data_IF_994939746810
#
_entry.id   IF_994939746810
#
_cell.length_a   1.000
_cell.length_b   1.000
_cell.length_c   1.000
_cell.angle_alpha   90.00
_cell.angle_beta   90.00
_cell.angle_gamma   90.00
#
_symmetry.space_group_name_H-M   'P 1'
#
loop_
_entity.id
_entity.type
_entity.pdbx_description
1 polymer ?
#
# COMPACT_ATOMS: atom_id res chain seq x y z
N UNK A 1 28.88 29.24 58.62
CA UNK A 1 29.97 29.06 57.95
C UNK A 1 28.89 28.41 56.59
N UNK A 2 28.40 28.85 55.68
CA UNK A 2 27.61 28.39 54.54
C UNK A 2 28.56 27.92 53.42
N UNK A 3 28.56 26.77 53.17
CA UNK A 3 29.12 26.41 52.31
C UNK A 3 28.33 26.45 50.57
N UNK A 4 28.63 27.35 49.51
CA UNK A 4 28.66 27.33 48.40
C UNK A 4 28.05 26.00 47.48
N UNK A 5 27.24 26.33 46.97
CA UNK A 5 27.03 25.01 46.23
C UNK A 5 27.31 26.01 44.91
N UNK A 6 28.28 25.39 44.03
CA UNK A 6 28.98 25.62 42.49
C UNK A 6 28.12 25.39 41.79
N UNK A 7 27.44 26.20 40.46
CA UNK A 7 26.23 25.45 39.68
C UNK A 7 27.17 24.93 38.29
N UNK A 8 26.92 24.03 37.36
CA UNK A 8 26.69 23.88 36.53
C UNK A 8 27.70 22.59 36.20
N UNK A 9 27.10 21.76 36.28
CA UNK A 9 27.81 20.39 34.90
C UNK A 9 26.58 20.33 33.95
N UNK A 10 26.52 20.53 32.51
CA UNK A 10 25.44 20.44 31.75
C UNK A 10 25.29 18.71 31.81
N UNK A 11 24.01 18.35 31.82
CA UNK A 11 23.18 17.44 31.95
C UNK A 11 23.75 16.99 30.07
N UNK A 12 24.71 16.22 29.99
CA UNK A 12 24.87 15.78 28.43
C UNK A 12 23.37 15.10 28.18
N UNK A 13 22.72 15.79 27.38
CA UNK A 13 21.88 15.28 26.46
C UNK A 13 22.38 13.75 25.63
N UNK A 14 22.01 12.61 25.82
CA UNK A 14 22.44 11.72 25.10
C UNK A 14 21.80 12.24 24.04
N UNK A 15 22.66 12.00 22.86
CA UNK A 15 22.48 11.87 21.22
C UNK A 15 22.27 10.59 21.33
N UNK A 16 20.97 10.14 21.47
CA UNK A 16 20.89 8.97 20.53
C UNK A 16 20.95 8.68 19.17
N UNK A 17 21.18 7.58 18.80
CA UNK A 17 22.17 7.25 16.96
C UNK A 17 20.42 7.41 16.53
N UNK A 18 20.46 8.03 15.17
CA UNK A 18 19.66 8.59 14.81
C UNK A 18 18.83 7.10 14.41
N UNK A 19 17.47 7.06 14.32
CA UNK A 19 16.91 6.03 14.09
C UNK A 19 16.69 5.83 12.63
N UNK A 20 17.08 4.71 12.42
CA UNK A 20 16.85 4.15 11.23
C UNK A 20 15.53 4.53 10.10
N UNK A 21 15.06 4.18 8.93
CA UNK A 21 13.81 4.70 8.05
C UNK A 21 12.75 3.49 8.79
N UNK A 22 13.51 2.09 8.96
CA UNK A 22 12.42 1.29 9.68
C UNK A 22 12.37 1.56 10.78
N UNK A 23 13.12 1.70 11.49
CA UNK A 23 12.64 1.93 13.26
C UNK A 23 11.82 3.26 13.22
N UNK A 24 12.16 4.05 12.52
CA UNK A 24 11.05 5.69 12.52
C UNK A 24 9.58 5.07 11.94
N UNK A 25 9.45 4.25 10.58
CA UNK A 25 8.27 3.68 10.38
C UNK A 25 7.34 2.64 11.77
N UNK A 26 8.65 1.98 12.03
CA UNK A 26 7.22 1.34 13.07
C UNK A 26 7.42 2.27 14.49
N UNK A 27 8.24 2.99 15.12
CA UNK A 27 7.91 3.77 15.99
C UNK A 27 6.55 5.05 15.63
N UNK A 28 6.36 5.07 14.35
CA UNK A 28 4.89 6.23 13.50
C UNK A 28 4.26 5.18 13.81
N UNK A 29 3.94 4.45 12.83
CA UNK A 29 3.18 3.30 13.25
C UNK A 29 2.20 2.80 14.09
N UNK A 30 2.98 2.85 15.31
CA UNK A 30 2.67 2.39 16.36
C UNK A 30 1.87 3.60 17.46
N UNK A 31 2.01 5.04 16.92
CA UNK A 31 1.94 5.95 17.48
C UNK A 31 2.80 6.64 18.62
N UNK A 32 3.82 6.07 18.20
CA UNK A 32 5.15 6.75 19.00
C UNK A 32 5.57 7.78 18.93
N UNK A 33 6.14 8.65 19.68
CA UNK A 33 6.71 9.99 19.14
C UNK A 33 8.02 10.01 18.19
N UNK A 34 8.46 10.71 17.34
CA UNK A 34 9.38 10.38 16.51
C UNK A 34 10.30 11.64 15.74
N UNK A 35 11.33 11.69 16.45
CA UNK A 35 12.39 13.11 15.72
C UNK A 35 11.89 13.66 14.69
N UNK A 36 10.77 12.95 13.71
CA UNK A 36 10.71 13.64 12.08
C UNK A 36 9.62 13.02 11.92
N UNK A 37 8.88 13.28 10.92
CA UNK A 37 7.80 12.98 10.53
C UNK A 37 8.52 11.69 9.08
N UNK A 38 7.69 10.74 9.85
CA UNK A 38 8.11 9.41 8.78
C UNK A 38 7.52 9.88 7.53
N UNK A 39 8.02 9.08 6.26
CA UNK A 39 7.63 9.42 4.90
C UNK A 39 7.32 7.93 4.20
N UNK A 40 6.71 7.54 3.30
CA UNK A 40 6.07 6.60 2.90
C UNK A 40 5.51 6.38 1.56
N UNK A 41 5.75 7.40 0.56
CA UNK A 41 5.45 7.36 -0.47
C UNK A 41 4.61 6.14 -0.97
N UNK A 42 3.08 6.16 -1.75
CA UNK A 42 2.38 5.23 -2.99
C UNK A 42 2.98 5.18 -3.51
N UNK A 43 4.81 4.49 -3.94
CA UNK A 43 5.45 4.56 -5.56
C UNK A 43 4.39 3.46 -5.84
N UNK A 44 3.91 3.65 -7.03
CA UNK A 44 3.38 2.21 -8.01
C UNK A 44 4.12 1.70 -8.53
N UNK A 45 4.05 0.50 -8.82
CA UNK A 45 5.36 -0.39 -9.52
C UNK A 45 5.34 0.26 -11.18
N UNK A 46 4.43 1.33 -11.41
CA UNK A 46 4.31 1.47 -12.75
C UNK A 46 5.79 2.78 -12.75
N UNK A 47 5.03 3.72 -11.65
CA UNK A 47 6.27 4.92 -11.99
C UNK A 47 7.58 4.00 -11.78
N UNK A 48 8.03 3.27 -10.77
CA UNK A 48 9.07 2.72 -10.66
C UNK A 48 9.46 1.94 -12.02
N UNK A 49 8.87 1.27 -12.81
CA UNK A 49 9.12 0.20 -13.98
C UNK A 49 9.41 1.88 -15.01
N UNK A 50 8.79 2.81 -15.01
CA UNK A 50 9.13 3.85 -16.15
C UNK A 50 10.45 4.31 -16.23
N UNK A 51 10.70 4.66 -14.47
CA UNK A 51 11.94 5.37 -13.95
C UNK A 51 13.02 4.79 -13.99
N UNK A 52 13.20 3.37 -13.65
CA UNK A 52 13.87 2.52 -14.29
C UNK A 52 14.55 2.07 -15.86
N UNK A 53 13.20 1.75 -16.35
CA UNK A 53 13.37 2.11 -18.20
C UNK A 53 14.07 3.10 -18.91
N UNK A 54 13.48 4.06 -18.64
CA UNK A 54 14.79 5.40 -18.47
C UNK A 54 15.92 5.26 -18.41
N UNK A 55 16.31 5.30 -16.83
CA UNK A 55 17.74 5.24 -16.64
C UNK A 55 18.58 3.57 -17.46
N UNK A 56 18.16 2.95 -18.28
CA UNK A 56 18.54 1.39 -18.65
C UNK A 56 18.25 2.43 -19.81
N UNK A 57 17.97 3.33 -20.07
CA UNK A 57 18.20 4.22 -21.56
C UNK A 57 17.29 3.43 -22.69
N UNK A 58 16.16 2.69 -22.14
CA UNK A 58 15.48 1.61 -22.84
C UNK A 58 14.06 2.39 -23.34
N UNK A 59 13.69 1.68 -24.38
CA UNK A 59 12.02 1.56 -24.55
C UNK A 59 11.63 0.96 -23.40
N UNK A 60 10.11 1.67 -22.59
CA UNK A 60 9.14 1.55 -21.91
C UNK A 60 8.53 -0.09 -22.01
N UNK A 61 8.34 -0.08 -23.32
CA UNK A 61 7.59 -1.27 -23.66
C UNK A 61 8.53 -2.94 -23.89
N UNK A 62 9.88 -2.41 -23.79
CA UNK A 62 10.78 -3.27 -23.45
C UNK A 62 11.40 -3.60 -22.18
N UNK A 63 11.40 -2.43 -21.24
CA UNK A 63 11.53 -2.71 -19.73
C UNK A 63 10.25 -3.39 -19.34
N UNK A 64 8.70 -3.07 -19.91
CA UNK A 64 7.83 -3.91 -19.11
C UNK A 64 7.48 -5.29 -19.46
N UNK A 65 7.88 -5.52 -20.90
CA UNK A 65 8.40 -6.95 -21.26
C UNK A 65 9.22 -7.84 -20.25
N UNK A 66 10.65 -7.36 -19.97
CA UNK A 66 11.64 -7.67 -19.32
C UNK A 66 11.13 -7.74 -18.02
N UNK A 67 10.34 -6.90 -17.59
CA UNK A 67 9.83 -7.43 -16.28
C UNK A 67 8.65 -8.19 -16.02
N UNK A 68 7.78 -8.62 -17.44
CA UNK A 68 6.73 -9.29 -17.53
C UNK A 68 7.61 -11.02 -17.56
N UNK A 69 8.56 -10.82 -18.17
CA UNK A 69 9.33 -12.66 -17.90
C UNK A 69 10.19 -12.42 -17.07
N UNK A 70 10.87 -11.53 -16.44
CA UNK A 70 11.56 -11.69 -15.15
C UNK A 70 10.83 -10.85 -13.61
N UNK A 71 9.55 -11.21 -13.25
CA UNK A 71 9.28 -10.53 -12.34
C UNK A 71 10.11 -9.80 -10.96
N UNK A 72 11.48 -10.36 -10.64
CA UNK A 72 12.16 -10.17 -9.98
C UNK A 72 13.16 -8.90 -10.20
N UNK A 73 12.92 -8.13 -11.44
CA UNK A 73 13.07 -7.06 -12.27
C UNK A 73 12.48 -5.89 -11.32
N UNK A 74 11.42 -6.01 -10.95
CA UNK A 74 10.32 -4.94 -10.60
C UNK A 74 10.85 -4.63 -9.34
N UNK A 75 11.13 -5.45 -8.06
CA UNK A 75 11.97 -5.17 -7.10
C UNK A 75 13.18 -4.01 -7.34
N UNK A 76 14.31 -4.11 -8.17
CA UNK A 76 15.29 -4.07 -8.48
C UNK A 76 14.66 -2.57 -9.11
N UNK A 77 13.41 -2.12 -9.91
CA UNK A 77 13.23 -0.52 -10.39
C UNK A 77 12.37 -0.56 -8.93
N UNK A 78 11.81 -0.61 -7.93
CA UNK A 78 11.32 -0.01 -6.67
C UNK A 78 12.08 -0.08 -5.97
N UNK A 79 12.82 -0.84 -5.63
CA UNK A 79 14.28 -0.58 -4.75
C UNK A 79 15.24 0.49 -4.95
N UNK A 80 15.79 0.62 -6.34
CA UNK A 80 16.54 2.04 -7.12
C UNK A 80 15.58 3.40 -6.64
N UNK A 81 14.41 3.21 -7.15
CA UNK A 81 13.45 4.68 -7.10
C UNK A 81 13.42 4.85 -5.51
N UNK A 82 12.89 3.56 -4.15
CA UNK A 82 13.29 4.14 -2.81
C UNK A 82 14.34 4.85 -2.86
N UNK A 83 15.18 3.89 -2.74
CA UNK A 83 16.86 4.45 -2.74
C UNK A 83 17.28 6.14 -3.41
N UNK A 84 17.20 6.49 -4.55
CA UNK A 84 17.09 7.59 -5.00
C UNK A 84 16.35 9.09 -4.42
N UNK A 85 15.31 8.93 -4.42
CA UNK A 85 14.08 9.90 -3.40
C UNK A 85 14.01 9.72 -2.38
N UNK A 86 15.41 8.56 -1.27
CA UNK A 86 15.12 8.59 0.20
C UNK A 86 13.99 8.77 0.77
N UNK A 87 12.83 7.75 0.29
CA UNK A 87 11.34 7.66 1.33
C UNK A 87 12.13 6.52 2.40
N UNK A 88 11.28 6.53 3.47
CA UNK A 88 11.43 5.59 4.45
C UNK A 88 10.88 4.17 4.37
N UNK A 89 10.02 4.15 3.44
CA UNK A 89 9.25 2.68 3.47
C UNK A 89 9.28 2.23 1.87
N UNK A 90 8.50 1.22 1.93
CA UNK A 90 8.56 0.89 0.41
C UNK A 90 7.31 -0.71 -0.04
N UNK A 91 6.73 -0.71 -1.02
CA UNK A 91 5.69 -1.92 -0.81
C UNK A 91 6.46 -3.01 -2.12
N UNK A 92 6.82 -3.96 -1.29
CA UNK A 92 7.70 -5.43 -2.33
C UNK A 92 6.01 -6.49 -2.10
N UNK A 93 5.54 -6.09 -3.02
CA UNK A 93 4.06 -7.14 -3.07
C UNK A 93 4.76 -8.99 -3.71
N UNK A 94 4.17 -9.93 -3.49
CA UNK A 94 4.42 -11.24 -4.15
C UNK A 94 4.54 -10.84 -5.66
N UNK A 95 5.70 -11.22 -6.15
CA UNK A 95 5.86 -11.10 -7.62
C UNK A 95 4.75 -12.34 -8.42
N UNK A 96 4.13 -11.46 -9.69
CA UNK A 96 3.51 -12.28 -10.41
C UNK A 96 4.39 -13.26 -10.78
N UNK A 97 3.44 -14.41 -11.72
CA UNK A 97 4.26 -15.82 -12.64
C UNK A 97 4.91 -14.68 -13.98
N UNK A 98 5.99 -15.21 -14.10
CA UNK A 98 6.53 -15.02 -15.33
C UNK A 98 5.41 -15.25 -16.74
N UNK A 99 5.72 -14.25 -17.74
CA UNK A 99 4.98 -14.25 -18.63
C UNK A 99 5.80 -14.63 -20.07
N UNK A 100 5.38 -15.31 -21.19
CA UNK A 100 5.84 -15.04 -22.34
C UNK A 100 5.76 -14.21 -23.16
N UNK A 101 6.66 -13.22 -23.52
CA UNK A 101 6.03 -12.14 -24.73
C UNK A 101 6.48 -12.00 -25.68
N UNK A 102 5.72 -11.77 -26.68
CA UNK A 102 5.42 -11.38 -28.18
C UNK A 102 4.96 -9.99 -28.29
N UNK A 103 6.00 -8.89 -28.89
CA UNK A 103 5.86 -7.73 -29.22
C UNK A 103 5.53 -7.81 -30.50
N UNK A 104 4.02 -7.36 -30.66
CA UNK A 104 3.26 -7.09 -31.86
C UNK A 104 3.12 -5.55 -32.35
N UNK A 105 3.93 -5.01 -32.83
CA UNK A 105 4.08 -3.45 -32.88
C UNK A 105 4.04 -2.50 -31.76
N UNK A 106 2.80 -2.01 -30.83
CA UNK A 106 3.16 -1.04 -29.08
C UNK A 106 2.31 -2.29 -28.56
N UNK A 107 1.85 -3.18 -29.20
CA UNK A 107 1.08 -4.41 -28.15
C UNK A 107 2.35 -5.37 -27.45
N UNK A 108 1.87 -5.78 -26.35
CA UNK A 108 2.65 -6.88 -25.66
C UNK A 108 1.99 -8.14 -25.51
N UNK A 109 1.95 -8.90 -26.11
CA UNK A 109 1.02 -10.17 -26.13
C UNK A 109 1.54 -11.39 -25.85
N UNK A 110 1.15 -11.64 -24.69
CA UNK A 110 1.14 -12.50 -23.35
C UNK A 110 0.71 -13.99 -24.46
N UNK A 111 1.58 -15.04 -24.24
CA UNK A 111 1.34 -16.32 -25.43
C UNK A 111 1.65 -17.19 -24.49
N UNK A 112 1.08 -18.74 -24.46
CA UNK A 112 1.66 -19.74 -23.59
C UNK A 112 2.74 -19.98 -24.28
N UNK A 113 3.28 -20.24 -23.10
CA UNK A 113 5.40 -20.84 -23.58
C UNK A 113 5.51 -22.27 -24.72
N UNK A 114 4.31 -23.24 -24.45
CA UNK A 114 4.09 -24.38 -25.31
C UNK A 114 3.58 -24.44 -26.07
N UNK A 115 2.50 -23.73 -26.25
CA UNK A 115 1.91 -23.74 -27.31
C UNK A 115 1.89 -22.31 -28.17
N UNK A 116 2.51 -21.09 -27.53
CA UNK A 116 1.97 -19.99 -28.42
C UNK A 116 1.30 -19.61 -28.74
N UNK A 117 0.16 -20.11 -28.11
CA UNK A 117 -1.40 -19.24 -28.23
C UNK A 117 -1.13 -18.31 -27.30
N UNK A 118 -1.91 -17.66 -27.93
CA UNK A 118 -2.64 -16.33 -27.20
C UNK A 118 -3.14 -16.28 -25.97
N UNK A 119 -2.70 -15.68 -24.93
CA UNK A 119 -3.24 -15.56 -23.56
C UNK A 119 -4.24 -14.37 -23.38
N UNK A 120 -3.61 -13.18 -23.94
CA UNK A 120 -3.95 -11.91 -23.63
C UNK A 120 -2.93 -10.72 -24.06
N UNK A 121 -3.23 -9.80 -22.97
CA UNK A 121 -1.69 -8.50 -23.26
C UNK A 121 -1.73 -8.22 -22.44
N UNK A 122 -0.16 -7.58 -21.93
CA UNK A 122 -0.45 -6.36 -20.97
C UNK A 122 -1.00 -4.98 -21.07
N UNK A 123 -1.52 -4.12 -20.28
CA UNK A 123 -1.69 -2.74 -20.42
C UNK A 123 -0.74 -2.09 -20.23
N UNK A 124 -0.37 -1.25 -21.66
CA UNK A 124 0.96 -0.85 -21.49
C UNK A 124 0.25 0.79 -21.55
N UNK A 125 -0.79 1.20 -21.20
CA UNK A 125 -1.14 2.68 -20.97
C UNK A 125 -0.83 2.70 -19.14
N UNK A 126 -1.86 1.46 -18.70
CA UNK A 126 -2.29 1.52 -17.12
C UNK A 126 -1.47 0.36 -16.31
N UNK A 127 -0.41 0.47 -16.98
CA UNK A 127 1.21 -0.27 -15.79
C UNK A 127 1.39 -2.01 -15.82
N UNK A 128 1.06 -2.06 -16.68
CA UNK A 128 1.79 -3.36 -17.29
C UNK A 128 0.97 -4.51 -16.84
N UNK A 129 -0.51 -4.45 -16.23
CA UNK A 129 -0.87 -5.61 -16.13
C UNK A 129 -1.28 -6.32 -16.73
N UNK A 130 -1.32 -7.49 -16.66
CA UNK A 130 -1.69 -8.62 -17.24
C UNK A 130 -3.29 -8.61 -17.38
N UNK A 131 -4.28 -8.34 -18.96
CA UNK A 131 -5.21 -8.57 -19.30
C UNK A 131 -5.31 -9.55 -20.38
N UNK A 132 -5.96 -10.68 -19.22
CA UNK A 132 -6.57 -11.94 -20.12
C UNK A 132 -7.51 -11.84 -21.00
N UNK A 133 -7.46 -12.12 -22.74
CA UNK A 133 -8.75 -12.74 -23.30
C UNK A 133 -9.87 -13.12 -22.67
N UNK A 134 -9.32 -13.95 -22.08
CA UNK A 134 -10.76 -14.81 -21.49
C UNK A 134 -10.82 -14.61 -19.76
N UNK A 135 -11.56 -13.58 -19.19
CA UNK A 135 -11.59 -13.97 -18.05
C UNK A 135 -12.61 -15.17 -17.65
N UNK A 136 -11.84 -16.17 -16.25
CA UNK A 136 -12.87 -16.87 -15.49
C UNK A 136 -14.77 -16.76 -15.39
N UNK A 137 -15.91 -16.85 -15.74
CA UNK A 137 -16.94 -16.90 -14.99
C UNK A 137 -16.61 -16.62 -13.35
N UNK A 138 -17.91 -15.64 -13.89
CA UNK A 138 -18.69 -15.63 -12.30
C UNK A 138 -18.31 -17.01 -11.10
N UNK A 139 -18.21 -16.59 -10.44
CA UNK A 139 -18.67 -17.19 -9.15
C UNK A 139 -19.93 -17.56 -8.83
N UNK A 140 -20.67 -18.51 -8.70
CA UNK A 140 -22.32 -17.78 -8.31
C UNK A 140 -22.68 -19.27 -7.25
N UNK A 141 -21.71 -20.11 -6.82
CA UNK A 141 -22.05 -20.80 -5.54
C UNK A 141 -20.59 -21.02 -4.72
N UNK A 142 -20.89 -20.98 -3.20
CA UNK A 142 -20.30 -20.98 -2.31
C UNK A 142 -19.01 -22.12 -2.42
N UNK A 143 -19.15 -23.45 -3.13
CA UNK A 143 -18.27 -24.04 -3.84
C UNK A 143 -17.11 -23.46 -4.46
N UNK A 144 -17.49 -22.92 -5.65
CA UNK A 144 -16.55 -22.44 -6.72
C UNK A 144 -16.13 -21.34 -6.17
N UNK A 145 -16.25 -20.28 -5.25
CA UNK A 145 -16.15 -19.30 -3.91
C UNK A 145 -14.52 -19.98 -3.30
N UNK A 146 -14.94 -21.05 -2.67
CA UNK A 146 -14.23 -21.93 -1.90
C UNK A 146 -12.97 -21.97 -2.87
N UNK A 147 -13.05 -23.33 -4.01
CA UNK A 147 -12.06 -23.18 -4.90
C UNK A 147 -11.40 -22.46 -5.19
N UNK A 148 -11.85 -21.07 -5.88
CA UNK A 148 -10.77 -19.83 -6.39
C UNK A 148 -9.95 -19.07 -5.43
N UNK A 149 -10.82 -19.55 -4.10
CA UNK A 149 -9.98 -19.10 -3.07
C UNK A 149 -8.98 -19.41 -2.34
N UNK A 150 -8.97 -21.10 -2.83
CA UNK A 150 -7.74 -22.01 -2.57
C UNK A 150 -6.88 -21.48 -3.58
N UNK A 151 -7.17 -21.44 -4.50
CA UNK A 151 -5.93 -21.28 -5.53
C UNK A 151 -5.50 -19.93 -5.66
N UNK A 152 -6.06 -19.00 -4.42
CA UNK A 152 -5.32 -18.14 -3.94
C UNK A 152 -4.19 -18.23 -3.51
N UNK A 153 -4.83 -18.98 -2.81
CA UNK A 153 -3.96 -19.00 -1.44
C UNK A 153 -2.29 -20.07 -1.87
N UNK A 154 -2.68 -21.28 -2.76
CA UNK A 154 -1.82 -21.84 -3.57
C UNK A 154 -0.81 -20.97 -4.26
N UNK A 155 -1.33 -19.84 -4.82
CA UNK A 155 -0.31 -18.91 -5.82
C UNK A 155 0.44 -18.74 -5.04
N UNK A 156 0.51 -18.59 -3.54
CA UNK A 156 1.63 -18.27 -2.68
C UNK A 156 2.65 -19.40 -3.10
N UNK A 157 3.56 -19.25 -3.74
CA UNK A 157 4.25 -20.69 -3.54
C UNK A 157 5.86 -20.62 -3.10
N UNK A 158 6.44 -21.17 -2.69
CA UNK A 158 7.72 -20.94 -1.86
C UNK A 158 9.45 -19.94 -2.47
N UNK A 159 9.18 -20.23 -4.16
CA UNK A 159 9.95 -19.61 -4.71
C UNK A 159 9.60 -18.18 -4.69
N UNK A 160 8.49 -17.76 -5.08
CA UNK A 160 7.87 -16.27 -4.76
C UNK A 160 8.31 -15.49 -3.04
N UNK A 161 7.87 -16.32 -2.01
CA UNK A 161 8.34 -16.31 -1.08
C UNK A 161 9.68 -15.96 -0.71
N UNK A 162 10.85 -16.97 -1.26
CA UNK A 162 12.13 -16.83 -1.28
C UNK A 162 12.93 -15.55 -2.28
N UNK A 163 12.00 -15.13 -3.54
CA UNK A 163 12.29 -13.76 -3.88
C UNK A 163 11.71 -12.73 -3.41
N UNK A 164 10.79 -12.76 -2.44
CA UNK A 164 9.96 -11.39 -1.65
C UNK A 164 11.40 -11.40 -0.77
N UNK A 165 11.60 -12.44 -0.18
CA UNK A 165 12.70 -12.41 0.85
C UNK A 165 14.15 -12.03 0.76
N UNK A 166 14.25 -12.67 -0.47
CA UNK A 166 15.66 -12.00 -1.14
C UNK A 166 15.76 -10.15 -1.51
N UNK A 167 14.79 -9.89 -1.99
CA UNK A 167 14.43 -8.84 -1.67
C UNK A 167 14.35 -7.81 -0.51
N UNK A 168 13.73 -8.29 0.59
CA UNK A 168 13.61 -7.67 1.23
C UNK A 168 14.96 -7.28 2.65
N UNK A 169 15.83 -8.38 1.91
CA UNK A 169 17.25 -8.48 2.70
C UNK A 169 18.28 -7.18 1.93
N UNK A 170 17.99 -6.89 0.91
CA UNK A 170 18.50 -5.90 0.22
C UNK A 170 18.06 -4.73 0.88
N UNK A 171 17.51 -4.40 1.45
CA UNK A 171 17.16 -2.80 2.10
C UNK A 171 16.57 -3.07 3.48
N UNK A 172 17.57 -3.37 3.96
CA UNK A 172 17.62 -3.73 6.29
C UNK A 172 17.13 -2.67 6.55
N UNK A 173 17.57 -1.60 6.12
CA UNK A 173 17.51 -0.21 7.09
C UNK A 173 15.97 0.51 6.86
N UNK A 174 15.18 -0.34 5.87
CA UNK A 174 14.41 0.40 5.00
C UNK A 174 12.78 -0.39 5.69
N UNK A 175 11.32 0.00 5.73
CA UNK A 175 10.22 -0.85 5.97
C UNK A 175 10.00 -1.26 5.02
N UNK A 176 9.27 -2.40 4.87
CA UNK A 176 8.93 -3.06 3.90
C UNK A 176 6.86 -3.17 4.15
N UNK A 177 5.87 -3.05 3.51
CA UNK A 177 5.11 -3.57 3.87
C UNK A 177 4.72 -4.18 2.24
N UNK A 178 4.01 -5.56 1.86
CA UNK A 178 3.27 -6.47 1.01
C UNK A 178 2.17 -7.05 1.48
N UNK A 179 1.30 -7.17 0.50
CA UNK A 179 0.23 -7.26 0.48
C UNK A 179 -0.24 -8.73 0.43
N UNK A 180 -1.27 -9.38 1.28
CA UNK A 180 -1.75 -10.80 1.43
C UNK A 180 -2.89 -11.05 0.22
N UNK A 181 -3.63 -9.73 0.10
CA UNK A 181 -4.66 -9.56 -0.81
C UNK A 181 -6.23 -8.95 -0.35
N UNK A 182 -6.61 -8.67 -1.02
CA UNK A 182 -7.82 -7.33 -0.39
C UNK A 182 -8.76 -8.38 0.10
N UNK A 183 -9.69 -7.91 1.67
CA UNK A 183 -10.11 -8.58 2.19
C UNK A 183 -11.57 -8.93 2.17
N UNK A 184 -12.33 -7.82 1.55
CA UNK A 184 -13.57 -8.01 1.38
C UNK A 184 -14.09 -7.38 -0.11
N UNK A 185 -14.56 -6.49 -0.35
CA UNK A 185 -14.76 -6.09 -1.56
C UNK A 185 -14.47 -6.03 -2.82
N UNK A 186 -12.88 -5.90 -2.72
CA UNK A 186 -11.96 -5.79 -3.67
C UNK A 186 -11.84 -7.14 -4.52
N UNK A 187 -12.06 -8.21 -3.48
CA UNK A 187 -11.90 -9.82 -3.86
C UNK A 187 -13.19 -10.09 -4.13
N UNK A 188 -14.22 -9.98 -3.58
CA UNK A 188 -15.53 -10.36 -3.77
C UNK A 188 -16.08 -9.75 -5.44
N UNK A 189 -15.47 -8.45 -6.01
CA UNK A 189 -15.81 -8.17 -7.45
C UNK A 189 -15.36 -8.72 -8.49
N UNK A 190 -13.71 -9.23 -7.90
CA UNK A 190 -13.12 -10.20 -8.51
C UNK A 190 -13.70 -11.66 -9.31
N UNK A 191 -14.28 -11.91 -7.88
CA UNK A 191 -15.13 -13.65 -8.04
C UNK A 191 -16.21 -13.49 -8.85
N UNK A 192 -17.02 -12.04 -8.56
CA UNK A 192 -18.36 -12.15 -9.16
C UNK A 192 -18.85 -10.93 -10.32
N UNK A 193 -17.78 -10.55 -11.07
CA UNK A 193 -18.05 -9.34 -11.37
C UNK A 193 -18.50 -7.82 -10.97
N UNK A 194 -17.90 -6.92 -11.45
CA UNK A 194 -17.90 -5.98 -10.52
C UNK A 194 -19.83 -5.44 -10.24
N UNK A 195 -20.56 -5.69 -11.61
CA UNK A 195 -21.75 -5.38 -11.53
C UNK A 195 -22.56 -6.14 -10.72
N UNK A 196 -22.28 -7.38 -10.93
CA UNK A 196 -22.90 -8.53 -9.95
C UNK A 196 -22.44 -8.45 -8.81
N UNK A 197 -21.57 -8.07 -8.08
CA UNK A 197 -21.19 -7.98 -6.96
C UNK A 197 -22.05 -7.04 -6.28
N UNK A 198 -22.26 -5.20 -6.56
CA UNK A 198 -23.09 -4.38 -6.01
C UNK A 198 -24.59 -5.04 -6.26
N UNK A 199 -25.55 -5.91 -7.06
CA UNK A 199 -26.63 -6.39 -7.23
C UNK A 199 -26.26 -7.45 -5.71
N UNK A 200 -25.52 -7.82 -5.66
CA UNK A 200 -25.63 -9.24 -4.68
C UNK A 200 -26.03 -8.40 -3.24
N UNK A 201 -25.64 -7.21 -2.95
CA UNK A 201 -25.20 -7.00 -1.74
C UNK A 201 -26.57 -6.43 -0.65
N UNK A 202 -28.03 -6.71 -2.04
CA UNK A 202 -29.51 -6.56 -2.13
C UNK A 202 -29.79 -7.70 -2.01
N UNK A 203 -29.64 -8.46 -3.04
CA UNK A 203 -30.48 -9.42 -3.06
C UNK A 203 -30.25 -11.08 -2.61
N UNK A 204 -28.21 -11.06 -2.26
CA UNK A 204 -28.37 -12.01 -1.92
C UNK A 204 -27.21 -11.77 -0.79
N UNK A 205 -27.40 -11.11 0.31
CA UNK A 205 -26.58 -10.52 1.27
C UNK A 205 -26.34 -11.91 2.42
N UNK A 206 -27.19 -12.92 2.47
CA UNK A 206 -26.09 -14.23 3.09
C UNK A 206 -24.90 -14.52 2.54
N UNK A 207 -25.37 -14.40 1.14
CA UNK A 207 -24.36 -15.33 -0.09
C UNK A 207 -22.90 -14.52 0.22
N UNK A 208 -23.42 -12.76 0.29
CA UNK A 208 -21.93 -12.04 0.51
C UNK A 208 -21.61 -11.86 1.92
N UNK A 209 -22.46 -12.39 2.95
CA UNK A 209 -21.58 -12.41 4.27
C UNK A 209 -20.75 -13.53 4.20
N UNK A 210 -21.02 -14.90 3.58
CA UNK A 210 -20.33 -15.92 3.73
C UNK A 210 -19.35 -16.01 2.93
N UNK A 211 -19.14 -15.45 1.80
CA UNK A 211 -17.90 -15.37 0.65
C UNK A 211 -16.98 -14.36 1.58
N UNK A 212 -17.70 -13.17 2.13
CA UNK A 212 -16.34 -12.17 3.18
C UNK A 212 -15.30 -12.91 4.04
N UNK A 213 -16.68 -14.28 4.78
CA UNK A 213 -15.52 -14.69 6.03
C UNK A 213 -14.95 -15.64 5.25
N UNK A 214 -15.50 -16.48 4.13
CA UNK A 214 -14.41 -17.33 3.24
C UNK A 214 -13.22 -16.14 3.13
N UNK A 215 -13.10 -15.69 2.20
CA UNK A 215 -12.09 -14.36 1.72
C UNK A 215 -11.35 -14.30 2.84
N UNK A 216 -11.87 -14.12 4.02
CA UNK A 216 -10.90 -13.53 5.28
C UNK A 216 -10.24 -14.72 5.59
N UNK A 217 -10.68 -15.62 5.71
CA UNK A 217 -10.37 -17.04 6.15
C UNK A 217 -8.75 -17.62 4.84
N UNK A 218 -9.41 -16.76 3.84
CA UNK A 218 -7.94 -17.03 2.47
C UNK A 218 -6.62 -16.02 2.53
N UNK A 219 -6.89 -15.34 3.10
CA UNK A 219 -6.62 -13.68 3.40
C UNK A 219 -5.57 -14.09 4.38
N UNK A 220 -6.38 -14.67 5.61
CA UNK A 220 -5.53 -14.88 6.47
C UNK A 220 -4.48 -15.94 6.22
N UNK A 221 -4.42 -16.98 5.38
CA UNK A 221 -3.82 -17.85 5.11
C UNK A 221 -2.61 -17.32 4.00
N UNK A 222 -2.95 -16.70 3.63
CA UNK A 222 -1.98 -15.92 2.89
C UNK A 222 -0.90 -15.24 3.63
N UNK A 223 -1.00 -14.46 4.29
CA UNK A 223 -0.65 -13.84 5.18
C UNK A 223 0.28 -14.83 6.44
N UNK A 224 -0.84 -15.34 7.03
CA UNK A 224 0.77 -16.45 7.58
C UNK A 224 1.92 -16.85 6.84
N UNK A 225 1.70 -17.13 5.42
CA UNK A 225 2.91 -17.20 4.39
C UNK A 225 4.02 -16.33 4.37
N UNK A 226 3.17 -15.44 4.07
CA UNK A 226 4.18 -13.72 4.35
C UNK A 226 4.90 -13.50 5.08
N UNK A 227 4.71 -13.69 6.77
CA UNK A 227 5.05 -13.51 7.59
C UNK A 227 7.23 -13.66 8.02
N UNK A 228 7.01 -14.97 7.11
CA UNK A 228 8.20 -15.83 7.13
C UNK A 228 9.46 -14.92 6.19
N UNK A 229 9.18 -13.74 5.30
CA UNK A 229 9.79 -12.88 4.52
C UNK A 229 10.58 -12.05 5.21
N UNK A 230 10.27 -11.85 6.12
CA UNK A 230 10.49 -10.82 7.50
C UNK A 230 10.02 -9.38 7.11
N UNK A 231 8.84 -9.33 6.24
CA UNK A 231 8.53 -8.04 5.73
C UNK A 231 7.68 -7.05 7.24
N UNK A 232 7.65 -5.77 7.58
CA UNK A 232 7.52 -5.19 8.48
C UNK A 232 5.52 -5.11 8.51
N UNK A 233 5.22 -4.72 7.93
CA UNK A 233 3.74 -5.10 7.78
C UNK A 233 2.83 -5.26 7.17
N UNK A 234 1.61 -5.79 7.07
CA UNK A 234 0.33 -6.34 6.21
C UNK A 234 -0.21 -5.26 5.90
N UNK A 235 -0.06 -5.03 4.62
CA UNK A 235 -1.03 -4.06 4.09
C UNK A 235 -2.52 -4.77 3.32
N UNK A 236 -3.52 -4.01 4.07
CA UNK A 236 -4.72 -4.31 3.18
C UNK A 236 -5.35 -2.98 2.18
N UNK A 237 -5.16 -3.62 1.08
CA UNK A 237 -5.88 -3.07 -0.05
C UNK A 237 -6.86 -3.25 -0.59
N UNK A 238 -8.07 -2.63 -0.29
CA UNK A 238 -9.81 -2.53 -0.84
C UNK A 238 -10.30 -1.64 -1.01
N UNK A 239 -10.20 -1.05 -1.99
CA UNK A 239 -10.63 0.09 -2.58
C UNK A 239 -12.22 0.10 -2.86
N UNK A 240 -12.63 -0.78 -3.39
CA UNK A 240 -13.83 -1.14 -3.24
C UNK A 240 -14.77 -1.50 -2.59
N UNK A 241 -14.15 -1.44 -1.19
CA UNK A 241 -14.84 -1.21 -0.15
C UNK A 241 -15.47 0.40 0.55
N UNK A 242 -14.64 1.56 -0.49
CA UNK A 242 -15.05 2.91 0.13
C UNK A 242 -16.45 3.45 -0.49
N UNK A 243 -17.02 4.38 0.33
CA UNK A 243 -18.18 4.99 -0.07
C UNK A 243 -18.62 5.55 -1.49
N UNK A 244 -17.45 4.94 -2.12
CA UNK A 244 -18.16 5.69 -3.39
C UNK A 244 -18.64 4.42 -4.19
N UNK A 245 -18.22 3.17 -3.85
CA UNK A 245 -19.26 2.19 -3.98
C UNK A 245 -20.17 1.70 -3.26
N UNK A 246 -19.93 0.94 -2.53
CA UNK A 246 -20.80 1.10 -1.48
C UNK A 246 -21.44 1.96 -0.34
N UNK A 247 -22.56 1.24 0.31
CA UNK A 247 -22.95 2.75 1.61
C UNK A 247 -21.98 1.63 2.62
N UNK A 248 -22.05 3.45 3.92
CA UNK A 248 -21.48 2.82 5.30
C UNK A 248 -22.35 1.64 5.91
N UNK A 249 -23.67 1.74 5.58
CA UNK A 249 -24.39 0.40 6.22
C UNK A 249 -23.81 -1.09 5.62
N UNK A 250 -23.79 -0.75 4.59
CA UNK A 250 -23.10 -1.96 3.37
C UNK A 250 -21.28 -2.46 3.96
N UNK A 251 -21.29 -1.45 4.29
CA UNK A 251 -19.81 -1.59 5.10
C UNK A 251 -19.40 -2.65 6.24
N UNK A 252 -20.29 -1.55 6.97
CA UNK A 252 -20.64 -1.76 8.51
C UNK A 252 -21.15 -3.87 8.39
N UNK A 253 -21.68 -3.88 7.70
CA UNK A 253 -22.22 -5.37 7.65
C UNK A 253 -21.98 -5.84 7.15
N UNK A 254 -21.11 -6.57 5.62
CA UNK A 254 -20.26 -7.54 5.26
C UNK A 254 -18.85 -7.01 5.08
N UNK A 255 -17.70 -5.78 5.77
CA UNK A 255 -16.95 -5.05 5.86
C UNK A 255 -16.07 -5.30 6.69
N UNK A 256 -16.64 -4.64 7.81
CA UNK A 256 -16.18 -4.57 9.33
C UNK A 256 -15.67 -5.49 9.90
N UNK A 257 -16.60 -7.01 9.67
CA UNK A 257 -16.22 -7.81 10.62
C UNK A 257 -15.08 -8.64 10.07
N UNK A 258 -15.07 -8.90 8.53
CA UNK A 258 -13.59 -8.90 7.85
C UNK A 258 -12.48 -9.06 8.44
N UNK A 259 -12.28 -7.08 8.70
CA UNK A 259 -11.34 -6.90 8.74
C UNK A 259 -11.16 -7.44 10.22
N UNK A 260 -11.89 -6.73 11.55
CA UNK A 260 -11.73 -7.28 12.49
C UNK A 260 -11.12 -8.72 12.64
N UNK A 261 -11.90 -9.48 12.36
CA UNK A 261 -11.00 -11.19 12.43
C UNK A 261 -10.05 -10.98 12.38
N UNK A 262 -9.33 -10.31 10.89
CA UNK A 262 -7.94 -10.34 10.62
C UNK A 262 -6.91 -9.81 11.48
N UNK A 263 -7.79 -8.88 11.74
CA UNK A 263 -6.99 -7.65 12.77
C UNK A 263 -6.64 -8.53 14.19
N UNK A 264 -7.26 -8.99 14.45
CA UNK A 264 -7.46 -10.18 15.96
C UNK A 264 -6.32 -10.87 15.97
N UNK A 265 -5.98 -11.72 14.63
CA UNK A 265 -5.31 -12.59 14.01
C UNK A 265 -4.03 -12.09 14.51
N UNK A 266 -3.42 -10.95 13.74
CA UNK A 266 -2.26 -10.38 13.50
C UNK A 266 -1.88 -9.07 14.35
N UNK A 267 -2.47 -8.49 14.79
CA UNK A 267 -2.55 -6.97 15.27
C UNK A 267 -1.09 -7.36 15.95
N UNK A 268 -1.41 -8.31 17.24
CA UNK A 268 0.08 -7.99 18.54
C UNK A 268 1.48 -9.02 17.91
N UNK A 269 1.29 -8.99 16.41
CA UNK A 269 2.20 -10.05 15.80
C UNK A 269 3.43 -9.46 14.63
N UNK A 270 2.44 -8.26 14.19
CA UNK A 270 2.95 -7.52 12.98
C UNK A 270 2.37 -6.37 12.50
N UNK A 271 2.47 -5.19 12.32
CA UNK A 271 1.76 -3.98 11.69
C UNK A 271 0.52 -4.15 10.97
N UNK A 272 -0.49 -3.92 11.29
CA UNK A 272 -1.17 -3.69 9.84
C UNK A 272 -1.58 -2.16 9.48
N UNK A 273 -1.71 -1.83 8.35
CA UNK A 273 -2.32 -0.81 7.53
C UNK A 273 -3.50 -1.07 6.54
N UNK A 274 -4.72 -0.54 6.74
CA UNK A 274 -5.58 -0.47 5.81
C UNK A 274 -6.14 0.50 4.92
N UNK A 275 -6.14 0.06 3.70
CA UNK A 275 -6.15 0.95 2.30
C UNK A 275 -7.40 1.00 2.03
N UNK A 276 -8.33 2.19 2.15
CA UNK A 276 -9.32 2.58 1.26
C UNK A 276 -9.89 3.59 0.97
N UNK A 277 -8.93 3.96 -0.31
CA UNK A 277 -9.24 4.83 -1.33
C UNK A 277 -10.34 5.74 -1.65
N UNK A 278 -10.70 6.64 -2.28
CA UNK A 278 -11.93 7.98 -2.64
C UNK A 278 -12.41 7.91 -1.38
N UNK A 279 -13.59 7.96 -1.44
CA UNK A 279 -14.71 8.59 -0.43
C UNK A 279 -14.53 7.78 0.83
N UNK A 280 -13.61 7.73 1.38
CA UNK A 280 -13.58 7.02 2.84
C UNK A 280 -14.42 7.76 4.23
N UNK A 281 -14.34 8.90 4.06
CA UNK A 281 -14.94 9.95 4.99
C UNK A 281 -16.27 9.79 5.59
N UNK A 282 -17.06 9.28 5.08
CA UNK A 282 -18.38 8.42 6.18
C UNK A 282 -17.91 7.07 6.37
N UNK A 283 -16.80 6.43 6.62
CA UNK A 283 -16.16 5.27 7.12
C UNK A 283 -14.96 5.24 7.75
N UNK A 284 -14.73 6.34 8.34
CA UNK A 284 -13.41 6.63 8.98
C UNK A 284 -13.68 5.89 10.48
N UNK A 285 -14.43 6.09 11.33
CA UNK A 285 -14.27 5.53 12.44
C UNK A 285 -14.83 4.18 12.39
N UNK A 286 -15.11 3.59 11.40
CA UNK A 286 -14.86 1.91 11.32
C UNK A 286 -13.44 1.34 11.06
N UNK A 287 -13.36 2.35 10.14
CA UNK A 287 -11.79 2.10 9.84
C UNK A 287 -10.83 2.02 10.81
N UNK A 288 -10.91 2.73 11.80
CA UNK A 288 -10.49 2.82 13.19
C UNK A 288 -11.00 1.47 14.06
N UNK A 289 -12.01 1.17 14.02
CA UNK A 289 -12.81 0.39 15.02
C UNK A 289 -12.29 -1.42 14.24
N UNK A 290 -11.57 -1.40 12.72
CA UNK A 290 -11.08 -2.38 12.24
C UNK A 290 -10.48 -3.35 13.28
N UNK A 291 -9.08 -2.38 14.10
CA UNK A 291 -8.10 -2.92 14.99
C UNK A 291 -7.13 -3.12 14.43
N UNK A 292 -6.62 -2.27 13.04
CA UNK A 292 -5.47 -1.86 12.33
C UNK A 292 -4.31 -0.77 12.97
N UNK A 293 -3.52 -0.50 12.81
CA UNK A 293 -2.65 0.58 13.62
C UNK A 293 -2.69 1.64 12.67
N UNK A 294 -2.90 1.63 11.00
CA UNK A 294 -2.62 2.67 10.67
C UNK A 294 -4.23 2.55 9.66
N UNK A 295 -4.41 3.92 8.87
CA UNK A 295 -5.58 3.96 8.03
C UNK A 295 -5.24 4.83 7.41
N UNK A 296 -5.50 4.48 5.62
CA UNK A 296 -4.75 4.91 4.68
C UNK A 296 -5.28 4.93 3.35
N UNK A 297 -5.37 5.30 2.63
CA UNK A 297 -5.22 6.74 2.62
C UNK A 297 -6.21 8.05 2.88
N UNK A 298 -5.42 8.92 3.18
CA UNK A 298 -6.53 10.29 3.32
C UNK A 298 -6.59 11.08 2.11
N UNK A 299 -7.18 10.75 1.47
CA UNK A 299 -7.45 10.65 -0.35
C UNK A 299 -8.48 12.37 0.05
N UNK A 300 -7.37 13.30 -0.27
CA UNK A 300 -8.20 14.59 -0.89
C UNK A 300 -9.49 14.84 -1.98
N UNK A 301 -8.93 13.98 -2.81
CA UNK A 301 -10.15 13.74 -4.15
C UNK A 301 -10.98 12.82 -3.37
N UNK A 302 -11.22 11.80 -2.55
CA UNK A 302 -12.34 11.43 -1.81
C UNK A 302 -13.12 12.04 -0.96
N UNK A 303 -12.44 13.37 -0.83
CA UNK A 303 -13.00 14.51 -0.10
C UNK A 303 -12.66 14.34 1.52
N UNK A 304 -11.16 13.80 1.67
CA UNK A 304 -10.70 12.95 3.08
C UNK A 304 -9.72 14.55 3.27
N UNK A 305 -9.91 15.22 4.36
CA UNK A 305 -8.88 16.09 5.01
C UNK A 305 -8.28 15.28 6.33
N UNK A 306 -6.42 16.02 6.57
CA UNK A 306 -6.22 14.86 7.16
C UNK A 306 -6.34 15.50 8.77
N UNK A 307 -6.78 17.30 8.74
CA UNK A 307 -7.20 17.92 10.25
C UNK A 307 -8.57 16.70 10.50
N UNK A 308 -9.47 16.79 9.47
CA UNK A 308 -11.08 16.06 9.75
C UNK A 308 -10.79 14.66 9.99
N UNK A 309 -9.74 13.95 9.84
CA UNK A 309 -9.56 12.72 10.08
C UNK A 309 -8.76 12.71 11.72
N UNK A 310 -7.92 12.99 11.39
CA UNK A 310 -7.14 13.38 12.94
C UNK A 310 -7.69 14.10 13.98
N UNK A 311 -8.87 14.97 14.44
CA UNK A 311 -10.21 15.17 14.83
C UNK A 311 -10.52 14.25 15.43
N UNK A 312 -11.46 13.04 14.36
CA UNK A 312 -12.06 11.99 14.31
C UNK A 312 -11.50 10.72 15.12
N UNK A 313 -10.37 10.63 14.31
CA UNK A 313 -9.72 9.21 14.80
C UNK A 313 -8.17 9.04 14.95
N UNK A 314 -7.38 10.25 14.92
CA UNK A 314 -5.85 9.89 14.91
C UNK A 314 -5.87 9.93 16.47
N UNK A 315 -6.56 10.06 17.58
CA UNK A 315 -6.47 9.65 19.09
C UNK A 315 -6.43 7.78 19.05
N UNK A 316 -6.70 7.28 18.38
CA UNK A 316 -7.52 5.65 17.98
C UNK A 316 -6.14 4.99 17.32
N UNK A 317 -5.79 5.66 16.12
CA UNK A 317 -4.74 5.14 15.15
C UNK A 317 -3.87 5.70 14.23
N UNK A 318 -3.29 5.06 13.77
CA UNK A 318 -2.10 6.31 13.02
C UNK A 318 -2.64 6.20 11.52
N UNK A 319 -2.41 7.92 11.29
CA UNK A 319 -2.79 8.27 9.87
C UNK A 319 -1.94 8.32 8.84
N UNK A 320 -1.98 8.14 8.05
CA UNK A 320 -0.81 7.89 6.89
C UNK A 320 -1.82 8.31 5.41
N UNK A 321 -1.29 9.27 4.36
CA UNK A 321 -1.65 10.11 3.57
C UNK A 321 -2.06 11.75 3.15
N UNK A 322 -3.09 12.21 2.61
CA UNK A 322 -2.74 13.87 2.50
C UNK A 322 -2.43 14.33 1.09
N UNK A 323 -1.12 14.41 0.71
CA UNK A 323 -0.91 15.21 -0.22
C UNK A 323 -1.71 14.70 -1.89
N UNK A 324 -2.53 15.71 -2.49
CA UNK A 324 -2.95 15.60 -3.71
C UNK A 324 -1.99 14.73 -4.58
N UNK A 325 -2.46 13.65 -5.12
CA UNK A 325 -1.93 13.19 -6.65
C UNK A 325 -2.03 14.06 -7.44
N UNK A 326 -3.00 14.84 -7.81
CA UNK A 326 -3.04 15.91 -9.15
C UNK A 326 -1.99 16.80 -9.14
N UNK A 327 -1.71 17.24 -7.41
CA UNK A 327 -0.43 18.54 -7.36
C UNK A 327 0.90 17.51 -7.50
N UNK A 328 0.83 16.43 -7.24
CA UNK A 328 2.33 15.44 -7.32
C UNK A 328 2.39 15.14 -8.99
N UNK A 329 1.64 15.02 -9.43
CA UNK A 329 1.39 14.53 -10.96
C UNK A 329 1.70 16.09 -11.84
N UNK A 330 1.22 16.84 -11.76
CA UNK A 330 1.01 18.88 -12.12
C UNK A 330 1.60 19.30 -12.08
N UNK A 331 2.00 19.50 -10.39
CA UNK A 331 2.25 20.84 -9.99
C UNK A 331 3.63 20.87 -10.06
N UNK A 332 4.54 22.12 -9.40
CA UNK A 332 5.72 22.35 -9.45
C UNK A 332 6.43 21.63 -7.95
N UNK A 333 7.57 21.31 -8.19
CA UNK A 333 8.47 21.06 -6.65
C UNK A 333 7.99 21.88 -5.59
N UNK A 334 7.66 23.35 -5.83
CA UNK A 334 7.59 24.22 -4.99
C UNK A 334 5.96 24.18 -4.50
N UNK A 335 5.14 23.90 -5.20
CA UNK A 335 3.59 23.41 -4.53
C UNK A 335 3.38 22.51 -4.05
N UNK A 336 4.26 21.26 -4.51
CA UNK A 336 4.63 19.89 -3.48
C UNK A 336 4.75 19.96 -2.40
N UNK A 337 5.89 20.47 -2.08
CA UNK A 337 6.62 20.71 -0.69
C UNK A 337 5.75 21.41 0.16
N UNK A 338 4.96 22.65 -0.81
CA UNK A 338 4.13 23.86 0.22
C UNK A 338 2.88 22.89 0.70
N UNK A 339 2.25 22.17 -0.19
CA UNK A 339 1.19 21.22 0.48
C UNK A 339 1.39 19.73 1.41
N UNK A 340 2.78 19.74 1.25
CA UNK A 340 3.20 18.67 1.80
C UNK A 340 3.53 19.03 3.33
N UNK A 341 4.10 20.35 3.66
CA UNK A 341 4.32 20.73 5.20
C UNK A 341 2.84 21.37 5.38
N UNK A 342 2.09 21.87 4.58
CA UNK A 342 0.58 21.89 5.01
C UNK A 342 0.13 20.57 5.48
N UNK A 343 0.27 19.52 4.94
CA UNK A 343 0.06 18.24 5.65
C UNK A 343 0.70 17.82 6.78
N UNK A 344 1.88 18.26 6.97
CA UNK A 344 2.60 17.53 8.05
C UNK A 344 2.28 18.55 9.79
N UNK A 345 2.16 19.93 9.14
CA UNK A 345 1.33 21.41 10.14
C UNK A 345 -0.27 20.15 10.24
N UNK A 346 -1.13 19.63 9.35
CA UNK A 346 -2.35 19.07 9.83
C UNK A 346 -1.98 17.83 10.68
N UNK A 347 -1.00 16.67 10.29
CA UNK A 347 -1.18 15.66 10.72
C UNK A 347 -0.81 15.42 12.27
N UNK A 348 0.30 16.55 12.88
CA UNK A 348 0.81 16.80 13.80
C UNK A 348 1.88 15.66 14.09
N UNK A 349 2.94 16.25 15.12
CA UNK A 349 4.09 15.35 15.35
C UNK A 349 4.06 14.04 15.55
N UNK A 350 2.85 13.77 16.26
CA UNK A 350 2.51 11.80 16.64
C UNK A 350 1.43 11.50 16.15
N UNK A 351 1.40 10.08 15.70
CA UNK A 351 0.12 9.25 15.16
C UNK A 351 -0.03 10.02 13.37
N UNK A 352 1.10 10.30 12.92
CA UNK A 352 0.61 10.81 11.34
C UNK A 352 2.21 10.18 10.37
N UNK A 353 1.97 10.05 9.37
CA UNK A 353 2.96 9.45 8.41
C UNK A 353 2.69 9.80 7.19
N UNK A 354 3.77 10.66 6.55
CA UNK A 354 3.27 11.67 4.94
C UNK A 354 3.27 10.61 4.31
N UNK A 355 2.32 10.45 3.28
CA UNK A 355 2.09 10.16 2.08
C UNK A 355 1.39 11.12 0.95
N UNK A 356 1.01 10.21 -0.22
CA UNK A 356 0.11 10.77 -0.85
C UNK A 356 -1.14 10.36 -0.74
N UNK A 357 -2.27 11.13 -1.26
CA UNK A 357 -3.92 10.51 -1.01
C UNK A 357 -4.17 9.41 -1.47
N UNK A 358 -3.24 9.00 -2.50
CA UNK A 358 -3.72 7.80 -2.90
C UNK A 358 -2.43 7.29 -3.66
N UNK A 359 -2.14 6.10 -4.50
CA UNK A 359 -1.12 5.70 -5.02
C UNK A 359 -0.59 6.79 -5.85
N UNK A 360 1.16 7.32 -5.80
CA UNK A 360 1.50 8.08 -6.49
C UNK A 360 1.54 7.94 -8.42
N UNK A 361 1.06 8.91 -8.84
CA UNK A 361 0.37 8.94 -10.38
C UNK A 361 1.58 8.18 -11.23
N UNK A 362 2.00 7.50 -12.04
CA UNK A 362 3.06 7.01 -12.89
C UNK A 362 4.02 8.13 -13.42
N UNK A 363 2.94 9.12 -13.80
CA UNK A 363 3.33 10.27 -14.88
C UNK A 363 4.11 11.21 -13.97
N UNK A 364 4.14 11.21 -12.73
CA UNK A 364 4.76 12.39 -11.22
C UNK A 364 6.07 12.68 -11.83
N UNK A 365 6.41 13.77 -12.05
CA UNK A 365 8.14 13.90 -11.98
C UNK A 365 8.56 13.80 -11.05
N UNK A 366 9.65 13.27 -11.25
CA UNK A 366 11.09 12.54 -9.94
C UNK A 366 11.25 13.80 -9.18
N UNK A 367 11.33 15.17 -9.48
CA UNK A 367 11.52 16.19 -8.97
C UNK A 367 10.46 16.47 -8.40
N UNK A 368 9.06 16.51 -8.82
CA UNK A 368 7.91 16.19 -7.57
C UNK A 368 8.23 15.59 -6.41
N UNK A 369 8.17 14.18 -6.63
CA UNK A 369 8.45 13.19 -5.31
C UNK A 369 9.60 13.52 -5.05
N UNK A 370 10.91 13.87 -5.03
CA UNK A 370 12.10 14.17 -4.33
C UNK A 370 11.50 15.54 -3.40
N UNK A 371 10.95 16.66 -3.87
CA UNK A 371 10.66 17.77 -2.98
C UNK A 371 9.31 17.35 -2.12
N UNK A 372 8.92 16.18 -2.61
CA UNK A 372 7.50 15.68 -1.86
C UNK A 372 8.76 14.71 0.05
N UNK A 373 9.78 14.38 0.06
CA UNK A 373 10.30 13.32 0.42
C UNK A 373 10.82 14.23 1.60
N UNK A 374 11.83 15.28 0.89
CA UNK A 374 11.95 16.21 1.60
C UNK A 374 12.04 17.02 2.70
N UNK A 375 10.18 16.89 2.24
CA UNK A 375 9.75 17.93 3.74
C UNK A 375 9.93 17.18 4.71
N UNK A 376 9.60 15.67 4.93
CA UNK A 376 9.58 14.53 5.96
C UNK A 376 11.08 14.80 6.45
N UNK A 377 11.91 14.32 5.24
CA UNK A 377 13.67 14.29 5.43
C UNK A 377 13.90 15.50 6.64
N UNK A 378 13.78 16.78 6.38
CA UNK A 378 14.33 18.24 6.88
C UNK A 378 13.25 18.28 8.07
N UNK A 379 11.56 17.98 8.03
CA UNK A 379 11.19 18.20 9.28
C UNK A 379 11.56 17.90 10.47
N UNK A 380 11.90 18.79 11.26
CA UNK A 380 11.90 18.60 12.61
C UNK A 380 10.64 19.56 13.75
N UNK A 381 10.50 18.45 14.69
CA UNK A 381 9.56 18.86 15.60
C UNK A 381 10.66 19.89 16.74
N UNK A 382 10.23 21.18 16.81
CA UNK A 382 11.06 22.05 17.83
C UNK A 382 9.83 22.20 18.61
N UNK A 383 9.91 21.58 19.88
CA UNK A 383 9.13 21.30 21.15
C UNK A 383 9.46 23.08 21.38
N UNK A 384 7.71 23.26 21.27
CA UNK A 384 6.85 24.57 21.43
C UNK A 384 7.11 25.10 23.54
#
# INVERSE_FOLDING_TARGET
MQTMNTPGQPIGVATSAPLSSRSLMQAAMRHEPTPRIACMPQICYDMALRVYAAQEGGDWLQGLARCAENPALVYDAVIRLVEEVDCDGLRLFLPADALKIQRQGDDLVVVDPQTAERRGKLDTQGGGAFVPDRRPPPVETLAEARTRLDQMVAAVTDDKLELLHAARQRVPSRFVASVPGGITMNTYTELRGRQQAMIDLVERPEFVADVMQMQAEAIIRRAEKLLATGIDVLYIGDPAASASLISPRHFEQFCLPAYQTFCRQFRERILIYIHVCGKSGPILEMLADTGAHVVEPLDPLGGVSVADAKQRIGGRVTLMGGVNTLTLANGTPDQVRAEAIHKCHEGGPQGYILAAGDMVPPATPLANLQAFVDVARHSQWRDG
#
